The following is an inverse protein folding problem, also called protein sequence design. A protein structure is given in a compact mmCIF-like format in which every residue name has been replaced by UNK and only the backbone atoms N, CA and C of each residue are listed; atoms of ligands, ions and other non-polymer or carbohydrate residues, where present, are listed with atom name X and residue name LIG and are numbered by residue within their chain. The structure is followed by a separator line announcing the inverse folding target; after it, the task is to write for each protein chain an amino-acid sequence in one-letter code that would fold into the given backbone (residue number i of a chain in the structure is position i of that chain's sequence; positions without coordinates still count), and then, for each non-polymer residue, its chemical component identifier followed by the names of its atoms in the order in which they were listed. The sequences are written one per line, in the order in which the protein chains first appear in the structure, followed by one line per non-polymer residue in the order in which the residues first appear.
data_IF_241980332168
#
_entry.id   IF_241980332168
#
_cell.length_a   1.000
_cell.length_b   1.000
_cell.length_c   1.000
_cell.angle_alpha   90.00
_cell.angle_beta   90.00
_cell.angle_gamma   90.00
#
_symmetry.space_group_name_H-M   'P 1'
#
loop_
_entity.id
_entity.type
_entity.pdbx_description
1 polymer ?
#
# COMPACT_ATOMS: atom_id res chain seq x y z
N UNK A 1 -5.67 -21.58 17.53
CA UNK A 1 -5.66 -22.04 16.01
C UNK A 1 -7.07 -22.98 15.84
N UNK A 2 -7.36 -23.54 16.87
CA UNK A 2 -8.41 -24.22 16.91
C UNK A 2 -10.08 -23.76 16.37
N UNK A 3 -9.92 -22.71 16.88
CA UNK A 3 -11.16 -21.55 17.31
C UNK A 3 -11.40 -20.93 15.61
N UNK A 4 -10.36 -20.46 15.02
CA UNK A 4 -10.11 -19.77 13.87
C UNK A 4 -10.89 -21.15 12.76
N UNK A 5 -10.07 -22.39 12.72
CA UNK A 5 -10.51 -23.19 11.84
C UNK A 5 -11.92 -23.72 12.22
N UNK A 6 -12.35 -23.70 13.00
CA UNK A 6 -13.95 -23.51 13.15
C UNK A 6 -14.74 -22.74 12.51
N UNK A 7 -14.39 -21.72 12.79
CA UNK A 7 -14.88 -20.43 12.25
C UNK A 7 -14.88 -20.17 10.38
N UNK A 8 -13.83 -20.69 9.86
CA UNK A 8 -13.95 -21.03 8.59
C UNK A 8 -14.46 -21.78 8.14
N UNK A 9 -14.63 -23.44 9.00
CA UNK A 9 -15.52 -24.14 7.84
C UNK A 9 -16.88 -24.00 8.03
N UNK A 10 -16.95 -23.16 9.68
CA UNK A 10 -18.56 -23.07 9.60
C UNK A 10 -18.73 -21.74 8.23
N UNK A 11 -18.31 -20.34 8.02
CA UNK A 11 -18.77 -19.84 6.83
C UNK A 11 -18.43 -20.03 5.43
N UNK A 12 -17.72 -21.34 5.35
CA UNK A 12 -17.23 -21.80 4.35
C UNK A 12 -18.40 -22.88 3.76
N UNK A 13 -18.94 -23.90 4.79
CA UNK A 13 -20.59 -24.38 4.93
C UNK A 13 -21.37 -23.82 4.61
N UNK A 14 -21.70 -22.56 4.96
CA UNK A 14 -23.13 -21.38 4.89
C UNK A 14 -22.85 -21.08 3.37
N UNK A 15 -22.14 -20.80 3.03
CA UNK A 15 -21.50 -20.36 1.55
C UNK A 15 -21.75 -21.63 0.62
N UNK A 16 -21.50 -22.62 0.98
CA UNK A 16 -21.85 -23.86 -0.39
C UNK A 16 -23.18 -23.91 0.00
N UNK A 17 -23.58 -24.09 1.54
CA UNK A 17 -25.05 -24.14 1.05
C UNK A 17 -25.74 -23.42 0.14
N UNK A 18 -25.58 -21.95 0.28
CA UNK A 18 -26.24 -20.63 -0.41
C UNK A 18 -25.58 -21.19 -2.42
N UNK A 19 -24.92 -21.60 -2.36
CA UNK A 19 -24.05 -22.05 -3.67
C UNK A 19 -25.39 -22.98 -4.52
N UNK A 20 -25.28 -24.09 -3.15
CA UNK A 20 -26.45 -25.18 -3.79
C UNK A 20 -27.39 -25.41 -4.10
N UNK A 21 -28.10 -24.52 -3.27
CA UNK A 21 -29.66 -23.86 -3.75
C UNK A 21 -29.97 -23.57 -4.81
N UNK A 22 -30.44 -24.74 -5.69
CA UNK A 22 -30.75 -24.08 -7.01
C UNK A 22 -31.70 -22.88 -7.23
N UNK A 23 -31.85 -22.16 -6.64
CA UNK A 23 -33.01 -21.01 -6.41
C UNK A 23 -31.76 -19.78 -7.37
N UNK A 24 -31.13 -20.11 -7.76
CA UNK A 24 -30.25 -19.03 -8.55
C UNK A 24 -30.30 -18.52 -9.51
N UNK A 25 -31.31 -19.24 -10.78
CA UNK A 25 -32.18 -19.20 -12.21
C UNK A 25 -32.76 -17.73 -11.83
N UNK A 26 -33.47 -17.15 -10.80
CA UNK A 26 -34.20 -16.06 -11.10
C UNK A 26 -33.84 -14.79 -9.99
N UNK A 27 -32.62 -14.63 -9.57
CA UNK A 27 -32.59 -13.27 -8.57
C UNK A 27 -31.91 -12.43 -9.99
N UNK A 28 -32.38 -11.48 -9.20
CA UNK A 28 -32.21 -10.17 -9.71
C UNK A 28 -30.68 -10.07 -9.58
N UNK A 29 -30.14 -8.92 -10.64
CA UNK A 29 -28.61 -8.61 -10.89
C UNK A 29 -27.94 -8.00 -9.79
N UNK A 30 -28.69 -7.32 -8.79
CA UNK A 30 -28.31 -7.38 -7.14
C UNK A 30 -28.19 -8.03 -6.30
N UNK A 31 -28.61 -9.08 -6.71
CA UNK A 31 -28.65 -10.30 -5.24
C UNK A 31 -27.89 -10.66 -6.23
N UNK A 32 -27.30 -11.31 -7.55
CA UNK A 32 -26.42 -11.69 -8.46
C UNK A 32 -25.09 -11.06 -7.85
N UNK A 33 -25.15 -9.78 -7.84
CA UNK A 33 -23.64 -9.27 -7.05
C UNK A 33 -23.72 -9.32 -5.80
N UNK A 34 -24.53 -9.44 -4.81
CA UNK A 34 -24.30 -9.71 -3.33
C UNK A 34 -24.15 -11.09 -2.98
N UNK A 35 -23.66 -12.22 -3.91
CA UNK A 35 -23.50 -13.43 -3.85
C UNK A 35 -22.26 -13.76 -4.46
N UNK A 36 -21.86 -12.74 -4.92
CA UNK A 36 -20.80 -13.04 -5.94
C UNK A 36 -19.34 -11.80 -4.84
N UNK A 37 -19.89 -10.90 -4.54
CA UNK A 37 -19.14 -10.52 -2.86
C UNK A 37 -19.22 -10.96 -2.27
N UNK A 38 -20.09 -12.26 -1.46
CA UNK A 38 -19.90 -12.94 -0.57
C UNK A 38 -18.63 -14.52 -0.91
N UNK A 39 -18.80 -14.89 -1.96
CA UNK A 39 -18.18 -15.77 -2.77
C UNK A 39 -16.93 -15.28 -2.60
N UNK A 40 -16.39 -13.38 -3.44
CA UNK A 40 -15.06 -12.71 -3.16
C UNK A 40 -14.73 -13.28 -1.17
N UNK A 41 -15.68 -13.03 -0.67
CA UNK A 41 -15.12 -12.73 0.71
C UNK A 41 -14.30 -14.25 1.55
N UNK A 42 -15.27 -14.85 0.77
CA UNK A 42 -15.06 -16.50 1.71
C UNK A 42 -13.60 -16.96 0.75
N UNK A 43 -13.54 -16.52 -0.54
CA UNK A 43 -12.39 -16.78 -0.95
C UNK A 43 -11.35 -16.05 -0.68
N UNK A 44 -11.30 -15.05 0.25
CA UNK A 44 -10.29 -14.16 1.10
C UNK A 44 -9.93 -14.67 2.30
N UNK A 45 -10.74 -15.12 2.55
CA UNK A 45 -10.50 -15.67 4.29
C UNK A 45 -9.06 -16.06 4.44
N UNK A 46 -8.85 -17.17 3.64
CA UNK A 46 -6.85 -17.88 3.67
C UNK A 46 -5.89 -16.56 3.66
N UNK A 47 -6.11 -15.54 3.23
CA UNK A 47 -5.39 -14.40 2.47
C UNK A 47 -5.53 -13.46 4.36
N UNK A 48 -7.01 -13.39 4.61
CA UNK A 48 -7.23 -12.86 6.02
C UNK A 48 -6.26 -13.52 6.85
N UNK A 49 -6.58 -14.28 6.77
CA UNK A 49 -5.47 -14.93 8.10
C UNK A 49 -4.26 -15.06 7.73
N UNK A 50 -3.81 -15.52 6.83
CA UNK A 50 -2.19 -14.78 6.40
C UNK A 50 -2.21 -13.82 6.91
N UNK A 51 -2.42 -12.53 7.01
CA UNK A 51 -2.39 -11.06 6.72
C UNK A 51 -2.49 -10.64 8.31
N UNK A 52 -2.96 -11.40 9.28
CA UNK A 52 -3.42 -11.10 10.38
C UNK A 52 -2.48 -11.74 11.21
N UNK A 53 -1.53 -12.93 10.82
CA UNK A 53 -0.24 -13.12 11.27
C UNK A 53 -0.05 -12.51 11.03
N UNK A 54 0.67 -12.41 9.89
CA UNK A 54 1.85 -11.59 9.46
C UNK A 54 1.98 -9.82 10.58
N UNK A 55 0.79 -9.67 10.22
CA UNK A 55 0.57 -8.12 11.35
C UNK A 55 1.30 -8.50 12.47
N UNK A 56 0.25 -9.73 13.06
CA UNK A 56 0.89 -10.10 14.48
C UNK A 56 2.57 -10.27 14.83
N UNK A 57 2.98 -10.45 13.82
CA UNK A 57 4.54 -10.73 13.73
C UNK A 57 5.36 -9.96 13.92
N UNK A 58 4.94 -8.84 12.95
CA UNK A 58 5.41 -7.24 13.18
C UNK A 58 5.03 -6.18 13.55
N UNK A 59 4.65 -6.40 14.53
CA UNK A 59 4.33 -4.99 15.72
C UNK A 59 2.69 -4.93 15.81
N UNK A 60 1.92 -5.94 15.70
CA UNK A 60 0.44 -6.02 16.04
C UNK A 60 -0.87 -6.49 15.15
N UNK A 61 -1.84 -6.27 14.93
CA UNK A 61 -3.28 -6.34 14.01
C UNK A 61 -3.38 -5.09 13.37
N UNK A 62 -2.70 -4.82 11.94
CA UNK A 62 -3.71 -3.50 11.34
C UNK A 62 -5.07 -3.98 10.83
N UNK A 63 -6.03 -2.47 10.70
CA UNK A 63 -7.11 -3.01 10.15
C UNK A 63 -7.29 -3.43 8.86
N UNK A 64 -8.14 -4.64 8.57
CA UNK A 64 -8.46 -4.91 7.60
C UNK A 64 -9.47 -4.10 6.62
N UNK A 65 -9.77 -3.08 7.15
CA UNK A 65 -11.00 -1.70 7.08
C UNK A 65 -10.70 -1.23 6.38
N UNK A 66 -11.74 -0.38 5.18
CA UNK A 66 -11.68 1.24 4.72
C UNK A 66 -11.79 2.21 5.90
N UNK A 67 -10.94 2.96 6.42
CA UNK A 67 -11.38 3.73 7.13
C UNK A 67 -11.35 4.98 6.04
N UNK A 68 -12.57 5.68 6.39
CA UNK A 68 -12.41 7.51 5.60
C UNK A 68 -11.37 8.21 6.59
N UNK A 69 -11.16 9.00 5.50
CA UNK A 69 -9.92 10.18 5.65
C UNK A 69 -10.93 10.83 6.51
N UNK A 70 -10.41 11.59 7.58
CA UNK A 70 -10.69 13.31 8.32
C UNK A 70 -9.76 14.06 7.53
N UNK A 71 -9.33 14.22 6.48
CA UNK A 71 -8.44 14.99 5.76
C UNK A 71 -9.12 15.09 4.25
N UNK A 72 -9.90 14.86 3.98
CA UNK A 72 -10.09 15.04 1.87
C UNK A 72 -10.24 16.61 1.35
N UNK A 73 -10.33 17.32 2.66
CA UNK A 73 -9.80 18.97 2.40
C UNK A 73 -8.68 18.47 2.56
N UNK A 74 -7.79 18.25 2.82
CA UNK A 74 -6.57 18.16 2.45
C UNK A 74 -6.13 17.36 1.47
N UNK A 75 -6.47 17.14 0.62
CA UNK A 75 -6.29 15.98 -0.45
C UNK A 75 -6.23 14.18 -0.15
N UNK A 76 -6.24 14.37 1.76
CA UNK A 76 -5.90 12.78 1.52
C UNK A 76 -6.72 11.54 1.48
N UNK A 77 -6.88 10.73 0.87
CA UNK A 77 -7.75 9.84 0.36
C UNK A 77 -8.16 8.59 1.74
N UNK A 78 -8.76 7.79 1.71
CA UNK A 78 -9.49 6.85 3.01
C UNK A 78 -7.97 6.10 3.22
N UNK A 79 -7.84 5.37 4.69
CA UNK A 79 -6.40 4.55 4.98
C UNK A 79 -7.33 3.21 4.45
N UNK A 80 -6.28 2.16 3.94
CA UNK A 80 -6.26 1.13 2.99
C UNK A 80 -5.20 0.47 3.22
N UNK A 81 -4.88 -0.29 4.29
CA UNK A 81 -3.74 -1.21 4.26
C UNK A 81 -3.17 -1.74 3.17
N UNK A 82 -1.74 -1.74 3.09
CA UNK A 82 -1.42 -2.66 1.71
C UNK A 82 -1.39 -4.15 1.68
N UNK A 83 -2.01 -5.07 0.69
CA UNK A 83 -1.52 -6.14 0.98
C UNK A 83 -0.31 -6.89 0.70
N UNK A 84 0.04 -7.99 1.77
CA UNK A 84 1.53 -8.07 1.65
C UNK A 84 2.14 -9.01 -0.03
N UNK A 85 0.52 -9.81 -0.63
CA UNK A 85 0.97 -10.33 -2.08
C UNK A 85 1.20 -8.75 -2.73
N UNK A 86 0.72 -8.16 -2.72
CA UNK A 86 1.12 -6.74 -3.38
C UNK A 86 2.48 -6.11 -2.95
N UNK A 87 2.72 -6.05 -2.36
CA UNK A 87 3.92 -5.61 -1.55
C UNK A 87 5.13 -6.67 -1.94
N UNK A 88 5.06 -7.63 -1.67
CA UNK A 88 6.34 -8.78 -2.50
C UNK A 88 6.43 -8.57 -3.87
N UNK A 89 5.23 -8.92 -4.73
CA UNK A 89 5.12 -8.84 -6.16
C UNK A 89 6.05 -6.95 -6.59
N UNK A 90 5.36 -5.97 -5.80
CA UNK A 90 6.07 -4.87 -6.30
C UNK A 90 7.78 -4.87 -6.21
N UNK A 91 8.27 -5.35 -4.72
CA UNK A 91 9.54 -5.38 -4.45
C UNK A 91 10.10 -6.42 -5.22
N UNK A 92 9.40 -7.65 -5.66
CA UNK A 92 10.65 -8.98 -6.19
C UNK A 92 10.61 -8.04 -7.97
N UNK A 93 9.62 -6.93 -8.02
CA UNK A 93 9.80 -6.80 -9.74
C UNK A 93 11.12 -5.37 -9.82
N UNK A 94 11.02 -5.13 -8.68
CA UNK A 94 11.92 -3.92 -8.60
C UNK A 94 12.57 -3.61 -6.91
N UNK A 95 13.64 -4.16 -6.28
CA UNK A 95 14.09 -4.64 -5.22
C UNK A 95 14.52 -3.56 -4.91
N UNK A 96 14.42 -2.79 -3.84
CA UNK A 96 15.17 -1.87 -2.95
C UNK A 96 16.65 -1.99 -2.54
N UNK A 97 17.37 -1.13 -3.03
CA UNK A 97 18.57 -1.87 -2.49
C UNK A 97 18.79 -0.84 -1.41
N UNK A 98 20.49 -1.68 -0.90
CA UNK A 98 20.76 -1.62 0.61
C UNK A 98 21.08 -0.85 1.07
N UNK A 99 21.32 0.25 0.51
CA UNK A 99 21.34 2.45 0.80
C UNK A 99 20.42 2.74 1.13
N UNK A 100 19.41 2.71 0.37
CA UNK A 100 18.23 3.52 0.08
C UNK A 100 17.14 4.02 1.50
N UNK A 101 17.15 5.27 1.28
CA UNK A 101 15.98 5.95 2.31
C UNK A 101 14.81 5.78 1.51
N UNK A 102 14.30 4.62 2.50
CA UNK A 102 12.87 4.68 1.81
C UNK A 102 11.58 4.98 2.74
N UNK A 103 10.80 5.81 1.49
CA UNK A 103 9.54 6.67 2.39
C UNK A 103 8.60 6.00 2.12
N UNK A 104 7.65 5.95 2.76
CA UNK A 104 5.98 5.15 2.64
C UNK A 104 5.66 7.21 2.93
N UNK A 105 4.75 7.15 1.87
CA UNK A 105 4.01 8.29 1.46
C UNK A 105 2.41 7.63 2.17
N UNK A 106 2.24 8.52 3.06
CA UNK A 106 0.87 8.08 3.69
C UNK A 106 0.51 6.52 3.99
N UNK A 107 1.77 5.91 5.05
CA UNK A 107 2.06 5.39 5.46
C UNK A 107 1.00 4.20 5.94
N UNK A 108 -0.11 5.03 6.62
CA UNK A 108 -1.08 4.60 7.36
C UNK A 108 -1.08 3.91 8.47
N UNK A 109 -0.99 2.36 8.45
CA UNK A 109 -0.49 1.78 9.99
C UNK A 109 1.05 0.96 9.99
N UNK A 110 1.76 1.52 8.52
CA UNK A 110 3.28 1.13 8.87
C UNK A 110 3.68 -0.26 8.16
N UNK A 111 2.39 -1.02 7.97
CA UNK A 111 2.35 -2.10 6.98
C UNK A 111 3.46 -2.25 6.15
N UNK A 112 3.74 -1.48 4.99
CA UNK A 112 5.17 -1.66 4.44
C UNK A 112 6.63 -1.57 4.94
N UNK A 113 6.85 -0.81 5.63
CA UNK A 113 8.06 -0.70 6.37
C UNK A 113 8.11 -1.60 7.77
N UNK A 114 7.19 -2.15 8.06
CA UNK A 114 7.41 -3.72 8.90
C UNK A 114 7.36 -4.86 8.26
N UNK A 115 7.39 -4.84 6.84
CA UNK A 115 7.12 -5.67 6.00
C UNK A 115 8.75 -5.78 5.56
N UNK A 116 9.40 -4.43 4.82
CA UNK A 116 11.09 -4.34 4.84
C UNK A 116 11.95 -4.57 6.02
N UNK A 117 11.52 -4.06 7.00
CA UNK A 117 12.08 -4.44 8.27
C UNK A 117 12.42 -5.87 8.43
N UNK A 118 11.22 -6.57 8.47
CA UNK A 118 11.20 -8.19 9.01
C UNK A 118 11.79 -8.94 7.90
N UNK A 119 11.99 -8.75 6.39
CA UNK A 119 12.90 -9.03 5.29
C UNK A 119 14.29 -8.52 5.27
N UNK A 120 14.61 -7.79 6.27
CA UNK A 120 15.92 -7.70 6.41
C UNK A 120 16.69 -6.22 5.75
N UNK A 121 15.75 -5.74 5.04
CA UNK A 121 16.03 -4.50 5.03
C UNK A 121 16.98 -3.51 6.05
N UNK A 122 18.10 -3.14 5.66
CA UNK A 122 19.02 -2.40 6.24
C UNK A 122 19.05 -1.13 6.59
N UNK A 123 18.19 -0.16 5.18
CA UNK A 123 18.72 0.93 4.94
C UNK A 123 17.75 1.83 5.64
N UNK A 124 17.31 2.95 6.00
CA UNK A 124 16.42 3.99 6.35
C UNK A 124 14.86 3.69 6.06
N UNK A 125 14.03 3.60 7.17
CA UNK A 125 12.54 3.42 6.56
C UNK A 125 11.90 4.24 7.37
N UNK A 126 10.90 5.37 6.41
CA UNK A 126 10.49 6.09 6.83
C UNK A 126 9.25 6.36 6.27
N UNK A 127 8.35 6.60 7.56
CA UNK A 127 6.58 6.74 7.02
C UNK A 127 6.03 8.01 7.17
N UNK A 128 5.61 8.62 6.52
CA UNK A 128 4.41 9.90 6.72
C UNK A 128 3.53 9.75 6.67
N UNK A 129 2.53 9.75 7.63
CA UNK A 129 0.97 9.70 7.59
C UNK A 129 0.51 11.56 8.25
N UNK A 130 -0.47 11.48 7.49
CA UNK A 130 -1.29 12.97 8.26
C UNK A 130 -2.12 13.15 9.56
N UNK A 131 -2.87 11.49 9.55
CA UNK A 131 -3.71 11.65 10.48
C UNK A 131 -3.16 11.30 11.77
N UNK A 132 -3.02 12.10 12.66
CA UNK A 132 -2.18 11.82 14.44
C UNK A 132 -2.63 10.53 14.60
N UNK A 133 -3.83 10.35 14.65
CA UNK A 133 -3.96 9.13 15.41
C UNK A 133 -3.75 7.36 14.65
N UNK A 134 -3.68 7.83 13.41
CA UNK A 134 -3.32 6.75 12.41
C UNK A 134 -1.65 6.77 12.54
N UNK A 135 -0.89 7.73 12.77
CA UNK A 135 0.29 8.01 13.00
C UNK A 135 0.78 7.48 13.75
N UNK A 136 0.39 7.59 15.28
CA UNK A 136 0.43 7.52 16.78
C UNK A 136 0.11 5.40 16.79
N UNK A 137 -0.64 5.07 15.97
CA UNK A 137 -0.47 3.49 16.03
C UNK A 137 0.90 2.92 15.18
N UNK A 138 0.85 3.68 13.77
CA UNK A 138 2.36 3.08 13.09
C UNK A 138 3.46 3.62 14.02
N UNK A 139 3.73 4.55 14.79
CA UNK A 139 4.59 4.74 15.37
C UNK A 139 5.00 3.48 16.66
N UNK A 140 3.66 3.17 17.37
CA UNK A 140 4.18 2.02 18.08
C UNK A 140 4.19 1.16 17.70
N UNK A 141 3.82 1.05 16.24
CA UNK A 141 4.31 -0.51 15.66
C UNK A 141 5.45 -0.67 15.08
N UNK A 142 6.32 0.60 14.63
CA UNK A 142 7.88 0.23 14.02
C UNK A 142 8.71 0.18 15.40
N UNK A 143 8.32 0.89 16.66
CA UNK A 143 8.80 0.38 17.85
C UNK A 143 10.29 -0.22 17.99
N UNK A 144 10.22 -1.73 17.54
CA UNK A 144 11.05 -2.15 17.86
C UNK A 144 11.90 -2.22 16.41
N UNK A 145 11.75 -1.55 15.28
CA UNK A 145 12.53 -1.26 13.87
C UNK A 145 13.62 -0.65 14.59
N UNK A 146 15.09 -1.30 14.37
CA UNK A 146 16.02 -0.24 14.82
C UNK A 146 16.10 1.09 13.48
N UNK A 147 15.67 1.09 12.64
CA UNK A 147 15.73 1.74 11.02
C UNK A 147 14.56 2.20 10.57
N UNK A 148 13.47 2.57 11.72
CA UNK A 148 12.05 3.11 11.06
C UNK A 148 11.80 4.08 12.11
N UNK A 149 11.29 5.12 11.14
CA UNK A 149 10.68 6.51 12.24
C UNK A 149 9.45 6.55 11.24
N UNK A 150 8.34 7.45 12.48
CA UNK A 150 7.02 8.05 11.75
C UNK A 150 6.79 9.09 12.12
N UNK A 151 6.68 9.87 10.91
CA UNK A 151 6.23 11.52 10.82
C UNK A 151 4.73 11.90 10.47
N UNK A 152 4.26 12.23 11.68
CA UNK A 152 2.97 12.88 11.79
C UNK A 152 2.96 14.09 10.87
N UNK A 153 3.16 14.10 9.76
CA UNK A 153 3.55 15.55 8.67
C UNK A 153 2.79 15.23 7.44
N UNK A 154 1.77 16.55 6.70
CA UNK A 154 1.48 16.41 5.41
C UNK A 154 3.07 16.18 4.76
N UNK A 155 2.86 15.52 3.62
CA UNK A 155 3.96 15.43 2.69
C UNK A 155 4.47 16.84 2.34
N UNK A 156 3.85 17.48 1.57
CA UNK A 156 4.25 18.68 0.94
C UNK A 156 5.11 19.93 2.16
N UNK A 157 4.80 19.17 3.72
CA UNK A 157 5.85 20.21 4.71
C UNK A 157 6.75 19.18 4.93
N UNK A 158 7.25 18.33 4.32
CA UNK A 158 8.61 17.35 4.17
C UNK A 158 9.58 17.66 3.53
N UNK A 159 10.20 18.66 3.09
CA UNK A 159 11.39 19.10 2.25
C UNK A 159 12.37 17.90 2.37
N UNK A 160 12.95 18.13 3.52
CA UNK A 160 14.27 17.79 3.90
C UNK A 160 14.08 16.15 3.83
N UNK A 161 13.18 15.28 3.96
CA UNK A 161 12.22 13.66 3.92
C UNK A 161 12.62 13.36 2.41
N UNK A 162 12.01 14.63 1.39
CA UNK A 162 11.68 14.63 0.12
C UNK A 162 13.28 14.46 -0.32
N UNK A 163 14.21 15.23 0.06
CA UNK A 163 15.61 15.60 -0.53
C UNK A 163 16.64 14.20 -0.21
N UNK A 164 16.07 13.80 1.08
CA UNK A 164 17.11 12.47 1.45
C UNK A 164 16.49 11.77 1.02
N UNK A 165 15.16 11.39 0.57
CA UNK A 165 14.24 9.66 -0.02
C UNK A 165 15.45 9.57 -1.33
N UNK A 166 15.24 8.17 -1.28
CA UNK A 166 15.75 7.72 -2.65
C UNK A 166 14.77 7.00 -3.23
N UNK A 167 13.97 6.08 -2.25
CA UNK A 167 13.08 5.30 -2.74
C UNK A 167 11.77 5.92 -2.27
N UNK A 168 10.58 6.16 -2.80
CA UNK A 168 9.21 6.40 -2.73
C UNK A 168 8.26 5.37 -3.12
N UNK A 169 7.15 5.15 -1.62
CA UNK A 169 5.87 4.14 -2.24
C UNK A 169 5.11 4.97 -1.83
N UNK A 170 3.71 5.20 -2.65
CA UNK A 170 2.38 5.58 -3.17
C UNK A 170 1.61 4.29 -3.41
N UNK A 171 0.52 4.36 -2.29
CA UNK A 171 -0.36 3.41 -2.24
C UNK A 171 -1.94 4.20 -2.32
N UNK A 172 -2.08 4.98 -3.12
CA UNK A 172 -3.29 5.72 -3.59
C UNK A 172 -3.39 7.12 -2.58
N UNK A 173 -2.60 7.50 -1.69
CA UNK A 173 -2.63 8.08 -0.73
C UNK A 173 -3.42 9.28 -0.51
N UNK A 174 -3.54 10.23 -1.47
CA UNK A 174 -3.95 11.48 -2.27
C UNK A 174 -4.31 11.40 -3.57
N UNK A 175 -4.85 12.73 -3.79
CA UNK A 175 -5.56 13.17 -4.95
C UNK A 175 -5.01 13.70 -5.84
N UNK A 176 -4.89 13.76 -7.01
CA UNK A 176 -4.08 14.05 -8.10
C UNK A 176 -3.54 15.42 -7.79
N UNK A 177 -3.92 16.78 -7.50
CA UNK A 177 -3.42 17.92 -6.85
C UNK A 177 -2.33 17.83 -6.11
N UNK A 178 -2.21 16.93 -4.72
CA UNK A 178 -1.17 16.93 -3.92
C UNK A 178 -0.19 15.67 -4.50
N UNK A 179 -0.82 15.18 -5.89
CA UNK A 179 -0.09 13.99 -6.33
C UNK A 179 1.06 15.23 -7.16
N UNK A 180 0.46 16.07 -7.69
CA UNK A 180 1.10 17.03 -8.92
C UNK A 180 2.21 17.88 -7.75
N UNK A 181 1.89 18.22 -6.96
CA UNK A 181 3.18 19.06 -6.19
C UNK A 181 3.96 18.48 -5.27
N UNK A 182 3.67 17.10 -5.33
CA UNK A 182 4.92 15.97 -4.02
C UNK A 182 5.44 15.72 -5.41
N UNK A 183 5.37 15.52 -6.92
CA UNK A 183 6.04 14.58 -8.29
C UNK A 183 6.86 16.01 -8.24
N UNK A 184 6.60 17.43 -8.27
CA UNK A 184 7.14 18.66 -8.44
C UNK A 184 8.31 18.78 -7.32
N UNK A 185 7.79 18.33 -6.15
CA UNK A 185 8.97 18.54 -5.04
C UNK A 185 9.68 17.75 -5.32
N UNK A 186 9.86 16.38 -5.42
CA UNK A 186 10.73 15.48 -5.92
C UNK A 186 12.04 16.21 -7.22
N UNK A 187 11.60 16.44 -8.51
CA UNK A 187 12.34 16.93 -9.07
C UNK A 187 12.93 17.88 -8.77
N UNK A 188 12.20 18.78 -7.61
CA UNK A 188 13.36 19.80 -7.08
C UNK A 188 14.33 19.67 -6.10
N UNK A 189 14.10 18.57 -5.48
CA UNK A 189 14.86 18.15 -4.34
C UNK A 189 15.60 16.99 -4.58
N UNK A 190 15.64 16.09 -5.31
CA UNK A 190 15.84 14.96 -5.08
C UNK A 190 16.99 15.03 -5.88
N UNK A 191 18.32 14.04 -5.84
CA UNK A 191 19.09 13.63 -6.57
C UNK A 191 18.59 12.63 -7.54
N UNK A 192 19.46 12.30 -8.60
CA UNK A 192 19.40 11.38 -9.77
C UNK A 192 19.22 9.49 -9.15
N UNK A 193 18.10 8.94 -10.00
CA UNK A 193 18.46 7.65 -9.75
C UNK A 193 16.96 7.35 -8.40
N UNK A 194 15.79 8.71 -8.22
CA UNK A 194 15.62 7.95 -7.52
C UNK A 194 14.79 7.09 -7.49
N UNK A 195 13.56 6.69 -7.00
CA UNK A 195 12.53 5.30 -7.39
C UNK A 195 11.47 5.98 -7.22
N UNK A 196 9.91 6.16 -7.83
CA UNK A 196 8.86 5.55 -7.07
C UNK A 196 7.88 4.43 -7.30
N UNK A 197 7.44 3.86 -6.48
CA UNK A 197 6.84 2.48 -6.29
C UNK A 197 5.16 3.37 -6.14
N UNK A 198 4.82 3.28 -7.48
CA UNK A 198 3.59 4.14 -7.16
C UNK A 198 2.71 2.84 -7.80
N UNK A 199 1.74 2.63 -6.66
CA UNK A 199 0.81 1.29 -6.53
C UNK A 199 -0.70 1.81 -6.75
N UNK A 200 -1.15 1.22 -7.95
CA UNK A 200 -2.57 2.28 -7.87
C UNK A 200 -2.64 3.11 -8.44
N UNK A 201 -1.59 3.32 -9.83
CA UNK A 201 -0.93 4.57 -10.65
C UNK A 201 -2.27 5.13 -11.55
N UNK A 202 -3.90 5.03 -10.92
CA UNK A 202 -4.50 5.78 -11.21
C UNK A 202 -4.45 7.34 -12.17
N UNK A 203 -3.55 8.32 -11.46
CA UNK A 203 -2.38 9.50 -11.95
C UNK A 203 -1.28 9.28 -12.38
N UNK A 204 -1.10 8.17 -12.93
CA UNK A 204 0.39 8.00 -13.83
C UNK A 204 0.62 8.88 -15.12
N UNK A 205 -0.56 9.24 -15.66
CA UNK A 205 -0.60 10.48 -17.02
C UNK A 205 0.29 12.06 -16.33
N UNK A 206 0.37 12.18 -15.19
CA UNK A 206 0.95 13.15 -14.56
C UNK A 206 2.36 13.21 -14.46
N UNK A 207 2.79 11.59 -14.36
CA UNK A 207 3.91 11.50 -14.38
C UNK A 207 4.71 11.24 -15.85
N UNK A 208 4.13 10.65 -16.68
CA UNK A 208 4.22 9.67 -18.07
C UNK A 208 4.44 11.01 -19.16
N UNK A 209 4.20 12.28 -18.94
CA UNK A 209 4.50 13.59 -20.02
C UNK A 209 5.58 14.08 -19.41
N UNK A 210 6.64 13.91 -18.32
CA UNK A 210 7.59 14.98 -17.34
C UNK A 210 8.82 13.75 -17.82
N UNK A 211 9.88 15.28 -18.27
CA UNK A 211 10.89 14.82 -18.79
C UNK A 211 11.72 13.89 -17.42
N UNK A 212 12.72 13.48 -17.27
CA UNK A 212 13.53 12.57 -16.49
C UNK A 212 12.73 11.49 -15.80
N UNK A 213 11.44 11.59 -15.82
CA UNK A 213 11.11 10.26 -15.41
C UNK A 213 10.84 8.92 -16.21
N UNK A 214 11.51 8.14 -16.15
CA UNK A 214 12.14 6.39 -16.63
C UNK A 214 11.22 5.58 -15.87
N UNK A 215 10.59 4.76 -16.75
CA UNK A 215 9.71 3.56 -16.71
C UNK A 215 10.37 2.49 -16.01
N UNK A 216 11.00 1.39 -15.27
CA UNK A 216 11.50 0.72 -14.60
C UNK A 216 10.52 -0.49 -14.90
N UNK A 217 9.56 -0.71 -14.59
CA UNK A 217 8.30 -1.48 -14.57
C UNK A 217 6.89 -1.02 -14.69
N UNK A 218 6.43 -1.71 -14.97
CA UNK A 218 4.33 -1.24 -14.85
C UNK A 218 4.03 -2.35 -15.35
N UNK A 219 3.05 -2.59 -14.65
CA UNK A 219 1.59 -3.85 -14.94
C UNK A 219 0.75 -3.90 -13.99
N UNK A 220 0.08 -5.24 -13.95
CA UNK A 220 -0.86 -5.83 -12.32
C UNK A 220 -0.57 -5.94 -11.73
N UNK A 221 -0.45 -5.76 -10.43
CA UNK A 221 -0.15 -6.34 -9.01
C UNK A 221 -1.58 -7.44 -8.66
N UNK A 222 -1.03 -8.65 -8.48
CA UNK A 222 -2.69 -10.05 -8.63
C UNK A 222 -2.95 -9.55 -7.28
N UNK A 223 -4.38 -9.41 -6.75
CA UNK A 223 -5.14 -10.02 -5.84
C UNK A 223 -6.23 -10.48 -5.83
N UNK A 224 -5.96 -12.04 -6.07
CA UNK A 224 -7.29 -13.12 -5.93
C UNK A 224 -7.57 -13.33 -4.21
N UNK A 225 -8.67 -13.42 -4.15
CA UNK A 225 -10.01 -13.48 -5.00
C UNK A 225 -10.58 -11.29 -5.63
N UNK A 226 -9.83 -10.43 -5.64
CA UNK A 226 -9.85 -9.48 -5.87
C UNK A 226 -9.17 -8.65 -7.01
N UNK A 227 -10.37 -7.76 -7.87
CA UNK A 227 -9.65 -7.26 -9.27
C UNK A 227 -7.84 -6.87 -8.91
N UNK A 228 -6.83 -7.33 -9.53
CA UNK A 228 -5.92 -6.74 -9.93
C UNK A 228 -5.76 -5.31 -10.10
N UNK A 229 -5.02 -4.69 -9.23
CA UNK A 229 -4.43 -3.47 -9.28
C UNK A 229 -3.25 -3.11 -10.40
N UNK A 230 -3.27 -1.44 -10.99
CA UNK A 230 -2.54 -1.35 -11.62
C UNK A 230 -1.66 -0.43 -10.50
N UNK A 231 0.16 -0.78 -11.20
CA UNK A 231 1.26 -0.19 -11.03
C UNK A 231 2.07 -0.03 -11.94
N UNK A 232 2.62 1.22 -11.41
CA UNK A 232 4.41 1.47 -11.93
C UNK A 232 5.26 1.98 -10.97
N UNK A 233 6.36 1.62 -11.75
CA UNK A 233 7.74 1.56 -10.63
C UNK A 233 8.33 2.96 -11.68
N UNK A 234 9.05 3.52 -11.49
CA UNK A 234 9.45 4.79 -11.75
C UNK A 234 10.50 5.23 -11.59
N UNK A 235 12.04 5.28 -12.33
CA UNK A 235 13.07 6.26 -11.91
C UNK A 235 13.11 7.74 -12.45
N UNK A 236 13.67 8.29 -11.61
CA UNK A 236 13.94 9.92 -11.78
C UNK A 236 15.41 10.27 -11.71
N UNK A 237 15.50 10.84 -12.97
CA UNK A 237 16.73 11.34 -13.51
C UNK A 237 16.99 12.47 -14.17
N UNK A 238 17.69 13.23 -13.74
CA UNK A 238 17.25 14.72 -13.94
C UNK A 238 18.25 15.08 -15.45
N UNK A 239 19.03 13.79 -16.01
CA UNK A 239 19.83 13.94 -17.34
C UNK A 239 21.34 15.18 -16.64
N UNK A 240 20.86 15.73 -15.28
CA UNK A 240 22.36 15.94 -15.44
C UNK A 240 23.16 15.53 -14.19
N UNK A 241 24.10 15.23 -14.58
CA UNK A 241 25.61 14.42 -13.90
C UNK A 241 25.75 15.86 -12.83
N UNK A 242 25.15 15.91 -11.36
CA UNK A 242 26.01 16.61 -10.47
C UNK A 242 26.81 15.94 -9.97
N UNK A 243 28.49 16.20 -10.82
CA UNK A 243 29.53 15.75 -9.72
C UNK A 243 29.76 16.05 -8.83
#
# INVERSE_FOLDING_TARGET
MNHYISVIKRKAKTAQRLLSSGHLRTLNVGFKRNICLIGNRVKAIPYDVYADLEDRRTGGKCTNRVIASKHYDQGAHDLQNSDYRCIDQLFKAVPLRSDDVFVDVGCGEARVLTYHDRHGFRGRLIGIELDEEIASRAARRVEHCKNAEIINKNILDCTDVIRDGTAFFLFNSFNWKVLKSFIEMVEKNCRNGVRLYYFCDYGRSLIDCREGWNVLWRGKVKRPPWRDLPATIYEYNTGINID
#
